data_IF_033234966201
#
_entry.id   IF_033234966201
#
_cell.length_a   1.000
_cell.length_b   1.000
_cell.length_c   1.000
_cell.angle_alpha   90.00
_cell.angle_beta   90.00
_cell.angle_gamma   90.00
#
_symmetry.space_group_name_H-M   'P 1'
#
loop_
_entity.id
_entity.type
_entity.pdbx_description
1 polymer ?
#
# COMPACT_ATOMS: atom_id res chain seq x y z
N UNK A 1 25.41 -11.96 -6.58
CA UNK A 1 24.30 -12.26 -6.83
C UNK A 1 23.66 -11.41 -5.48
N UNK A 2 23.84 -10.49 -4.74
CA UNK A 2 23.69 -9.58 -3.56
C UNK A 2 23.58 -7.98 -4.49
N UNK A 3 22.54 -7.45 -4.05
CA UNK A 3 22.53 -6.33 -2.45
C UNK A 3 20.78 -6.05 -2.44
N UNK A 4 20.07 -6.34 -1.77
CA UNK A 4 18.42 -6.08 -1.84
C UNK A 4 18.98 -4.91 -0.38
N UNK A 5 19.69 -4.11 0.15
CA UNK A 5 19.57 -3.62 0.64
C UNK A 5 19.31 -1.78 0.69
N UNK A 6 18.18 -1.23 1.36
CA UNK A 6 18.01 -0.31 1.77
C UNK A 6 16.74 -0.07 2.81
N UNK A 7 16.81 -0.21 4.08
CA UNK A 7 17.16 1.04 5.08
C UNK A 7 15.70 0.97 5.42
N UNK A 8 15.16 1.75 6.55
CA UNK A 8 15.68 1.83 7.79
C UNK A 8 14.30 2.16 8.67
N UNK A 9 14.55 1.94 10.14
CA UNK A 9 13.33 2.29 11.57
C UNK A 9 12.94 3.44 10.95
N UNK A 10 11.59 3.79 10.83
CA UNK A 10 10.52 4.40 11.99
C UNK A 10 9.18 3.68 12.47
N UNK A 11 9.09 3.78 13.43
CA UNK A 11 8.15 3.38 14.52
C UNK A 11 7.20 4.69 14.30
N UNK A 12 6.95 5.08 12.86
CA UNK A 12 5.55 5.88 12.85
C UNK A 12 4.73 5.14 13.04
N UNK A 13 3.22 5.39 13.88
CA UNK A 13 2.54 4.92 13.96
C UNK A 13 1.47 5.07 12.62
N UNK A 14 1.75 4.73 11.41
CA UNK A 14 1.51 4.73 10.27
C UNK A 14 1.26 3.80 9.36
N UNK A 15 0.34 3.66 9.24
CA UNK A 15 0.26 1.85 8.04
C UNK A 15 1.43 1.90 7.43
N UNK A 16 1.93 0.50 8.03
CA UNK A 16 3.54 -0.43 7.39
C UNK A 16 3.40 -0.53 5.78
N UNK A 17 4.39 0.08 5.31
CA UNK A 17 4.18 -0.35 4.17
C UNK A 17 3.80 -1.75 3.73
N UNK A 18 4.15 -2.70 4.57
CA UNK A 18 3.33 -4.19 4.29
C UNK A 18 2.25 -4.34 4.23
N UNK A 19 1.22 -3.50 5.14
CA UNK A 19 -0.01 -3.06 5.22
C UNK A 19 -0.91 -2.34 4.14
N UNK A 20 -0.21 -1.17 3.58
CA UNK A 20 -0.34 -1.08 2.53
C UNK A 20 -0.47 -1.82 0.76
N UNK A 21 0.66 -2.50 0.85
CA UNK A 21 0.67 -3.13 -0.32
C UNK A 21 -0.05 -4.64 0.14
N UNK A 22 -0.44 -4.95 1.16
CA UNK A 22 -1.71 -6.08 1.73
C UNK A 22 -2.49 -5.53 0.80
N UNK A 23 -3.54 -4.56 0.89
CA UNK A 23 -4.69 -3.64 1.23
C UNK A 23 -4.71 -3.14 -0.73
N UNK A 24 -3.52 -2.95 -0.80
CA UNK A 24 -3.43 -2.44 -2.25
C UNK A 24 -3.75 -3.59 -3.44
N UNK A 25 -2.68 -4.87 -3.17
CA UNK A 25 -2.84 -5.76 -3.63
C UNK A 25 -4.46 -6.71 -3.88
N UNK A 26 -5.61 -6.47 -2.79
CA UNK A 26 -6.29 -7.05 -2.54
C UNK A 26 -7.63 -6.64 -3.44
N UNK A 27 -7.28 -4.99 -3.89
CA UNK A 27 -7.90 -4.41 -4.08
C UNK A 27 -7.59 -4.25 -5.95
N UNK A 28 -6.21 -4.27 -6.25
CA UNK A 28 -5.71 -5.03 -7.36
C UNK A 28 -6.18 -6.10 -7.95
N UNK A 29 -6.00 -7.05 -7.13
CA UNK A 29 -6.47 -8.82 -8.04
C UNK A 29 -8.19 -8.78 -7.73
N UNK A 30 -8.45 -7.51 -7.59
CA UNK A 30 -10.38 -7.95 -7.72
C UNK A 30 -11.06 -8.51 -6.84
N UNK A 31 -10.76 -8.99 -5.27
CA UNK A 31 -10.75 -9.63 -4.51
C UNK A 31 -11.77 -8.68 -3.83
N UNK A 32 -11.64 -7.67 -3.99
CA UNK A 32 -12.48 -7.15 -3.09
C UNK A 32 -12.61 -5.27 -3.48
N UNK A 33 -13.57 -4.99 -3.53
CA UNK A 33 -13.38 -3.09 -4.44
C UNK A 33 -13.13 -2.40 -2.79
N UNK A 34 -12.43 -0.98 -3.71
CA UNK A 34 -12.04 0.02 -2.41
C UNK A 34 -12.72 0.45 -1.17
N UNK A 35 -14.10 0.20 -1.48
CA UNK A 35 -15.60 0.46 -0.95
C UNK A 35 -15.26 -0.40 0.85
N UNK A 36 -15.26 -1.72 -0.02
CA UNK A 36 -15.21 -3.37 1.23
C UNK A 36 -13.93 -3.37 1.58
N UNK A 37 -12.92 -3.26 1.44
CA UNK A 37 -11.15 -3.34 1.49
C UNK A 37 -11.26 -1.92 2.70
N UNK A 38 -11.75 -1.13 2.32
CA UNK A 38 -11.98 0.38 3.11
C UNK A 38 -12.93 0.22 4.65
N UNK A 39 -13.77 -0.65 4.57
CA UNK A 39 -14.90 -0.71 5.53
C UNK A 39 -14.09 -2.17 6.49
N UNK A 40 -13.50 -3.27 6.00
CA UNK A 40 -12.74 -4.57 6.14
C UNK A 40 -11.32 -3.95 6.82
N UNK A 41 -10.98 -3.25 6.67
CA UNK A 41 -9.73 -2.94 7.43
C UNK A 41 -9.72 -1.56 8.17
N UNK A 42 -10.75 -1.24 8.50
CA UNK A 42 -11.18 0.47 8.84
C UNK A 42 -10.22 1.56 8.13
N UNK A 43 -9.75 1.59 6.96
CA UNK A 43 -9.45 2.98 6.16
C UNK A 43 -10.03 3.39 5.29
N UNK A 44 -9.47 4.56 5.13
CA UNK A 44 -10.79 5.31 4.15
C UNK A 44 -10.45 4.92 2.95
N UNK A 45 -11.58 4.69 2.19
CA UNK A 45 -11.79 4.80 0.62
C UNK A 45 -10.49 5.36 -0.17
N UNK A 46 -10.79 6.69 0.83
CA UNK A 46 -9.82 7.88 -0.58
C UNK A 46 -7.91 7.35 -0.22
N UNK A 47 -7.40 6.31 0.80
CA UNK A 47 -6.44 6.13 1.41
C UNK A 47 -5.94 4.60 0.21
N UNK A 48 -6.83 4.28 0.44
CA UNK A 48 -6.89 3.03 -0.46
C UNK A 48 -6.75 3.25 -2.08
N UNK A 49 -8.01 4.11 -2.39
CA UNK A 49 -7.03 4.39 -3.93
C UNK A 49 -5.42 5.14 -4.11
N UNK A 50 -5.70 6.00 -3.06
CA UNK A 50 -3.84 6.41 -2.76
C UNK A 50 -2.39 5.36 -2.96
N UNK A 51 -2.88 4.05 -2.26
CA UNK A 51 -1.92 3.03 -2.00
C UNK A 51 -2.22 2.02 -3.62
N UNK A 52 -3.19 1.99 -3.73
CA UNK A 52 -3.71 1.50 -4.88
C UNK A 52 -3.05 1.95 -5.83
N UNK A 53 -3.12 3.57 -6.12
CA UNK A 53 -2.44 4.23 -7.25
C UNK A 53 -0.62 4.17 -6.73
N UNK A 54 -0.35 4.73 -5.73
CA UNK A 54 1.34 4.12 -5.27
C UNK A 54 2.13 2.30 -5.76
N UNK A 55 1.15 1.43 -5.57
CA UNK A 55 1.25 0.06 -5.67
C UNK A 55 1.61 0.11 -7.26
N UNK A 56 0.53 0.62 -7.91
CA UNK A 56 0.10 0.83 -9.58
C UNK A 56 1.61 1.54 -10.21
N UNK A 57 1.75 2.60 -9.48
CA UNK A 57 2.74 3.46 -10.57
C UNK A 57 4.13 3.12 -10.01
N UNK A 58 4.78 2.37 -9.27
CA UNK A 58 5.57 1.73 -9.16
C UNK A 58 6.50 2.42 -9.59
N UNK A 59 6.75 3.67 -9.44
CA UNK A 59 7.62 4.71 -9.82
C UNK A 59 7.59 5.88 -8.43
N UNK A 60 8.39 5.07 -7.65
CA UNK A 60 8.97 5.72 -6.00
C UNK A 60 9.75 6.85 -6.73
N UNK A 61 9.72 7.80 -7.68
CA UNK A 61 10.88 8.14 -8.00
C UNK A 61 10.97 8.93 -9.37
N UNK A 62 10.00 9.91 -8.88
CA UNK A 62 10.20 10.96 -9.82
C UNK A 62 9.76 12.89 -8.50
N UNK A 63 10.92 13.40 -8.72
CA UNK A 63 11.70 14.26 -8.00
C UNK A 63 11.59 14.31 -6.40
#
# INVERSE_FOLDING_TARGET
MEDDGTATTNKRKLHSADFKAKVALEVVRGLMTINEVGQKFEVHPMMVRQWKKAFLEKRWGRG
#
